data_IF_788837213723
#
_entry.id   IF_788837213723
#
_cell.length_a   1.000
_cell.length_b   1.000
_cell.length_c   1.000
_cell.angle_alpha   90.00
_cell.angle_beta   90.00
_cell.angle_gamma   90.00
#
_symmetry.space_group_name_H-M   'P 1'
#
loop_
_entity.id
_entity.type
_entity.pdbx_description
1 polymer ?
#
# COMPACT_ATOMS: atom_id res chain seq x y z
N UNK A 1 32.73 58.75 48.92
CA UNK A 1 32.19 58.92 47.95
C UNK A 1 31.46 58.04 47.07
N UNK A 2 30.08 57.44 46.69
CA UNK A 2 29.47 56.14 46.83
C UNK A 2 29.00 56.48 45.39
N UNK A 3 29.36 55.94 44.48
CA UNK A 3 28.53 56.02 42.84
C UNK A 3 27.37 55.07 43.19
N UNK A 4 26.14 55.74 42.80
CA UNK A 4 25.01 55.37 42.58
C UNK A 4 24.18 54.46 41.23
N UNK A 5 24.40 53.14 41.44
CA UNK A 5 24.14 52.70 40.26
C UNK A 5 23.12 52.26 40.10
N UNK A 6 22.42 52.56 39.04
CA UNK A 6 21.04 53.24 38.07
C UNK A 6 20.20 51.53 37.51
N UNK A 7 19.55 50.78 38.00
CA UNK A 7 19.56 49.47 37.39
C UNK A 7 18.88 50.12 35.89
N UNK A 8 19.53 49.82 34.84
CA UNK A 8 18.88 50.07 33.17
C UNK A 8 17.62 49.66 33.39
N UNK A 9 16.65 51.02 32.85
CA UNK A 9 15.24 50.69 32.85
C UNK A 9 15.14 49.54 31.51
N UNK A 10 14.17 48.80 31.91
CA UNK A 10 13.57 47.76 30.56
C UNK A 10 12.93 48.58 28.95
N UNK A 11 13.59 48.28 29.10
CA UNK A 11 13.10 48.96 27.27
C UNK A 11 11.92 48.47 26.38
N UNK A 12 10.72 48.72 26.34
CA UNK A 12 9.92 48.00 26.16
C UNK A 12 10.27 47.13 24.13
N UNK A 13 9.64 46.16 24.34
CA UNK A 13 10.15 46.11 21.80
C UNK A 13 9.29 47.35 21.68
N UNK A 14 10.52 47.27 20.75
CA UNK A 14 10.11 48.31 19.73
C UNK A 14 9.00 47.40 18.35
N UNK A 15 8.20 48.63 17.69
CA UNK A 15 7.55 48.27 16.91
C UNK A 15 8.10 47.52 15.52
N UNK A 16 9.41 48.06 15.66
CA UNK A 16 10.18 47.10 14.33
C UNK A 16 10.46 45.38 14.47
N UNK A 17 10.50 45.60 15.92
CA UNK A 17 11.20 44.07 16.46
C UNK A 17 9.89 42.95 16.64
N UNK A 18 8.59 43.86 16.63
CA UNK A 18 8.00 42.54 16.49
C UNK A 18 6.78 42.62 15.17
N UNK A 19 7.01 43.38 14.31
CA UNK A 19 6.89 43.30 12.56
C UNK A 19 7.78 42.38 12.60
N UNK A 20 9.24 42.32 12.95
CA UNK A 20 10.34 41.37 12.76
C UNK A 20 9.60 40.05 13.01
N UNK A 21 9.38 39.71 14.50
CA UNK A 21 9.28 38.81 14.66
C UNK A 21 7.77 38.04 14.27
N UNK A 22 6.64 38.45 13.29
CA UNK A 22 6.26 38.30 12.94
C UNK A 22 6.63 37.91 11.67
N UNK A 23 7.15 38.29 10.97
CA UNK A 23 7.82 38.04 9.84
C UNK A 23 7.88 36.67 9.44
N UNK A 24 9.24 36.65 11.00
CA UNK A 24 10.23 35.03 11.12
C UNK A 24 9.16 34.15 11.15
N UNK A 25 8.12 34.35 12.24
CA UNK A 25 7.08 33.45 12.56
C UNK A 25 5.57 33.02 11.54
N UNK A 26 5.48 33.47 10.55
CA UNK A 26 5.24 33.22 9.60
C UNK A 26 5.70 32.56 8.81
N UNK A 27 6.70 32.67 8.20
CA UNK A 27 7.43 31.81 7.07
C UNK A 27 7.83 30.59 7.88
N UNK A 28 8.43 30.63 9.86
CA UNK A 28 7.82 29.23 10.55
C UNK A 28 6.37 28.21 10.28
N UNK A 29 5.41 28.80 10.28
CA UNK A 29 4.25 27.90 9.83
C UNK A 29 4.11 27.83 8.76
N UNK A 30 4.64 28.36 7.44
CA UNK A 30 4.70 28.11 6.49
C UNK A 30 5.27 26.84 5.91
N UNK A 31 6.64 26.25 6.56
CA UNK A 31 7.82 25.62 6.72
C UNK A 31 6.91 24.14 7.29
N UNK A 32 6.20 24.44 8.58
CA UNK A 32 5.41 23.70 9.20
C UNK A 32 4.50 22.93 8.58
N UNK A 33 3.73 23.82 8.27
CA UNK A 33 2.39 23.44 6.92
C UNK A 33 3.26 22.55 5.64
N UNK A 34 4.27 22.84 4.93
CA UNK A 34 4.46 22.22 4.16
C UNK A 34 5.15 20.72 4.94
N UNK A 35 5.77 20.67 6.36
CA UNK A 35 6.05 19.13 6.49
C UNK A 35 4.76 18.69 6.93
N UNK A 36 3.88 19.05 7.23
CA UNK A 36 2.46 18.18 7.77
C UNK A 36 1.77 17.86 6.76
N UNK A 37 1.57 18.30 5.44
CA UNK A 37 1.46 17.80 4.12
C UNK A 37 2.10 16.30 3.94
N UNK A 38 3.60 16.17 3.84
CA UNK A 38 4.34 15.02 3.47
C UNK A 38 4.14 14.18 3.87
N UNK A 39 4.16 14.24 5.42
CA UNK A 39 4.25 13.81 7.00
C UNK A 39 3.07 12.92 6.89
N UNK A 40 2.00 13.52 6.24
CA UNK A 40 0.26 12.91 5.90
C UNK A 40 0.33 11.97 5.05
N UNK A 41 0.60 12.64 3.77
CA UNK A 41 0.97 11.99 2.75
C UNK A 41 1.78 10.12 2.78
N UNK A 42 3.07 10.30 3.56
CA UNK A 42 3.99 9.19 3.58
C UNK A 42 2.91 8.58 4.64
N UNK A 43 2.67 8.92 5.92
CA UNK A 43 1.97 7.63 6.78
C UNK A 43 0.90 6.99 6.04
N UNK A 44 0.11 7.51 5.09
CA UNK A 44 -0.79 7.02 4.08
C UNK A 44 -0.26 6.24 3.30
N UNK A 45 0.41 6.36 2.86
CA UNK A 45 1.12 5.34 1.73
C UNK A 45 1.99 3.99 2.97
N UNK A 46 2.04 4.30 3.98
CA UNK A 46 2.85 3.11 4.68
C UNK A 46 1.57 2.52 5.02
N UNK A 47 0.42 3.08 5.40
CA UNK A 47 -0.58 2.08 5.83
C UNK A 47 -1.12 1.89 4.94
N UNK A 48 -1.20 2.13 3.73
CA UNK A 48 -1.78 1.33 2.47
C UNK A 48 -1.13 -0.02 2.28
N UNK A 49 0.68 0.04 2.41
CA UNK A 49 1.29 -0.99 2.09
C UNK A 49 1.06 -1.96 3.28
N UNK A 50 1.35 -1.89 4.39
CA UNK A 50 1.06 -2.42 5.48
C UNK A 50 -0.28 -3.33 5.47
N UNK A 51 -1.19 -2.57 5.17
CA UNK A 51 -2.67 -3.17 5.22
C UNK A 51 -2.32 -4.21 4.18
N UNK A 52 -1.93 -3.97 2.98
CA UNK A 52 -2.27 -4.67 1.62
C UNK A 52 -1.56 -5.97 1.80
N UNK A 53 0.25 -5.79 2.35
CA UNK A 53 0.92 -6.77 2.77
C UNK A 53 0.25 -7.71 3.77
N UNK A 54 -0.14 -7.32 4.80
CA UNK A 54 -1.18 -8.50 5.78
C UNK A 54 -2.51 -9.24 4.90
N UNK A 55 -2.72 -8.37 4.11
CA UNK A 55 -4.15 -9.16 3.23
C UNK A 55 -3.05 -9.84 2.36
N UNK A 56 -2.61 -9.91 1.66
CA UNK A 56 -1.49 -10.44 1.30
C UNK A 56 -0.95 -12.13 1.43
N UNK A 57 -0.12 -11.53 2.73
CA UNK A 57 -0.26 -12.76 3.28
C UNK A 57 -1.17 -13.81 3.96
N UNK A 58 -2.29 -13.10 4.54
CA UNK A 58 -3.07 -13.55 5.05
C UNK A 58 -4.01 -14.82 4.25
N UNK A 59 -3.93 -14.30 2.15
CA UNK A 59 -4.61 -15.05 1.53
C UNK A 59 -3.41 -15.77 1.48
N UNK A 60 -2.32 -15.75 0.82
CA UNK A 60 -1.21 -17.04 1.22
C UNK A 60 -1.55 -18.27 1.74
N UNK A 61 -1.20 -17.42 3.16
CA UNK A 61 -1.60 -18.53 3.89
C UNK A 61 -2.94 -19.42 3.98
N UNK A 62 -4.02 -18.89 3.29
CA UNK A 62 -5.36 -19.78 2.77
C UNK A 62 -4.80 -20.64 1.64
N UNK A 63 -4.05 -20.28 0.86
CA UNK A 63 -3.68 -20.60 -0.11
C UNK A 63 -2.55 -22.08 -0.13
N UNK A 64 -1.79 -22.14 0.78
CA UNK A 64 -1.10 -22.77 1.29
C UNK A 64 -1.66 -24.29 2.28
N UNK A 65 -2.73 -23.68 2.90
CA UNK A 65 -3.95 -24.99 3.13
C UNK A 65 -4.63 -25.38 2.64
N UNK A 66 -4.66 -24.99 1.64
CA UNK A 66 -5.37 -25.63 0.23
C UNK A 66 -4.92 -26.76 0.19
N UNK A 67 -5.50 -27.71 -1.05
CA UNK A 67 -5.11 -29.01 -1.66
C UNK A 67 -4.39 -28.49 -2.72
N UNK A 68 -3.43 -29.41 -3.37
CA UNK A 68 -2.94 -29.18 -4.99
C UNK A 68 -4.02 -29.23 -6.33
N UNK A 69 -4.75 -29.74 -5.92
CA UNK A 69 -5.88 -29.68 -6.84
C UNK A 69 -7.31 -29.34 -6.19
N UNK A 70 -6.87 -28.20 -5.80
CA UNK A 70 -8.14 -27.21 -5.33
C UNK A 70 -8.40 -26.63 -6.47
N UNK A 71 -9.73 -26.24 -6.67
CA UNK A 71 -10.55 -25.13 -7.80
C UNK A 71 -10.24 -23.84 -8.07
N UNK A 72 -9.89 -23.09 -6.85
CA UNK A 72 -9.19 -21.99 -7.08
C UNK A 72 -7.12 -21.98 -7.11
N UNK A 73 -6.88 -23.25 -7.17
CA UNK A 73 -5.60 -22.71 -7.45
C UNK A 73 -5.34 -23.58 -9.10
N UNK A 74 -6.33 -23.72 -9.82
CA UNK A 74 -6.61 -24.15 -11.18
C UNK A 74 -6.03 -22.86 -11.87
N UNK A 75 -5.53 -23.19 -13.17
CA UNK A 75 -5.43 -22.13 -14.17
C UNK A 75 -6.46 -21.88 -14.62
N UNK A 76 -7.07 -20.60 -14.76
CA UNK A 76 -8.15 -20.46 -15.77
C UNK A 76 -7.71 -20.04 -17.18
N UNK A 77 -8.57 -21.30 -18.26
CA UNK A 77 -8.44 -20.98 -19.65
C UNK A 77 -8.58 -19.33 -19.77
N UNK A 78 -7.65 -18.31 -20.32
CA UNK A 78 -7.74 -17.38 -20.41
C UNK A 78 -5.82 -16.83 -20.67
N UNK A 79 -5.46 -17.50 -19.51
CA UNK A 79 -3.79 -16.74 -19.52
C UNK A 79 -3.58 -17.66 -21.17
N UNK A 80 -2.71 -17.17 -21.73
CA UNK A 80 -1.46 -18.04 -22.42
C UNK A 80 -0.67 -18.37 -21.39
N UNK A 81 0.19 -19.92 -21.89
CA UNK A 81 0.98 -20.82 -21.52
C UNK A 81 1.70 -20.54 -20.15
N UNK A 82 2.15 -19.73 -19.50
CA UNK A 82 3.06 -18.83 -18.38
C UNK A 82 2.07 -18.60 -17.24
N UNK A 83 0.38 -17.96 -17.34
CA UNK A 83 -0.46 -17.98 -16.09
C UNK A 83 0.28 -16.57 -15.18
N UNK A 84 0.74 -16.13 -15.42
CA UNK A 84 1.51 -15.25 -14.20
C UNK A 84 1.23 -14.03 -14.70
N UNK A 85 1.00 -13.39 -16.05
CA UNK A 85 0.98 -12.33 -16.96
C UNK A 85 -0.02 -11.39 -16.57
N UNK A 86 -0.83 -11.66 -15.67
CA UNK A 86 -2.39 -11.22 -15.75
C UNK A 86 -2.58 -9.66 -15.67
N UNK A 87 -1.59 -9.55 -14.71
CA UNK A 87 -1.79 -7.86 -13.71
C UNK A 87 -0.20 -7.21 -13.70
N UNK A 88 0.81 -7.91 -13.94
CA UNK A 88 2.03 -7.19 -14.49
C UNK A 88 2.22 -6.75 -15.70
N UNK A 89 2.07 -7.82 -16.94
CA UNK A 89 2.36 -8.04 -17.98
C UNK A 89 1.48 -7.21 -19.45
N UNK A 90 1.44 -6.13 -19.39
CA UNK A 90 1.15 -5.79 -21.17
C UNK A 90 0.12 -5.55 -21.15
N UNK A 91 -0.95 -4.69 -20.50
CA UNK A 91 -2.34 -3.99 -20.55
C UNK A 91 -2.88 -5.08 -21.97
N UNK A 92 -2.92 -5.35 -22.41
CA UNK A 92 -3.81 -6.50 -23.30
C UNK A 92 -5.56 -6.83 -23.02
N UNK A 93 -6.00 -6.46 -24.11
CA UNK A 93 -7.17 -6.56 -23.10
C UNK A 93 -7.32 -8.37 -24.13
N UNK A 94 -7.98 -9.38 -22.39
CA UNK A 94 -8.09 -10.91 -22.60
C UNK A 94 -6.75 -11.14 -20.80
N UNK A 95 -6.11 -10.29 -20.86
CA UNK A 95 -5.66 -10.66 -19.85
C UNK A 95 -6.69 -10.43 -17.94
N UNK A 96 -7.12 -11.99 -17.86
CA UNK A 96 -8.08 -11.97 -16.60
C UNK A 96 -7.50 -12.78 -15.70
N UNK A 97 -7.39 -11.96 -14.68
CA UNK A 97 -6.90 -13.40 -12.92
C UNK A 97 -7.92 -13.95 -12.99
N UNK A 98 -7.05 -15.18 -13.04
CA UNK A 98 -7.14 -16.44 -12.00
C UNK A 98 -8.03 -16.53 -11.01
N UNK A 99 -8.17 -15.97 -9.94
CA UNK A 99 -9.48 -15.16 -9.23
C UNK A 99 -9.17 -13.61 -8.70
N UNK A 100 -10.14 -13.44 -8.11
CA UNK A 100 -10.47 -11.95 -7.98
C UNK A 100 -11.19 -11.81 -6.31
N UNK A 101 -10.61 -11.17 -5.46
CA UNK A 101 -11.49 -10.96 -3.80
C UNK A 101 -11.21 -9.52 -3.71
N UNK A 102 -12.35 -9.40 -3.32
CA UNK A 102 -12.84 -7.37 -2.91
C UNK A 102 -12.71 -7.33 -1.53
N UNK A 103 -11.79 -6.80 -0.80
CA UNK A 103 -12.18 -5.36 0.56
C UNK A 103 -12.64 -5.07 0.46
N UNK A 104 -13.60 -4.42 1.38
CA UNK A 104 -14.20 -3.56 1.68
C UNK A 104 -13.56 -2.31 2.71
N UNK A 105 -13.53 -1.48 3.07
CA UNK A 105 -13.37 -0.45 4.16
C UNK A 105 -13.87 -1.22 5.36
N UNK A 106 -14.62 -2.11 5.57
CA UNK A 106 -14.74 -2.69 7.27
C UNK A 106 -13.84 -3.63 7.37
N UNK A 107 -13.21 -4.32 6.07
CA UNK A 107 -12.27 -5.65 6.09
C UNK A 107 -13.00 -6.60 5.66
N UNK A 108 -14.10 -6.58 5.35
CA UNK A 108 -15.04 -8.26 4.77
C UNK A 108 -14.42 -7.83 3.39
N UNK A 109 -14.08 -9.09 3.20
CA UNK A 109 -14.16 -9.84 1.71
C UNK A 109 -15.21 -10.55 1.17
N UNK A 110 -15.47 -9.95 -0.66
CA UNK A 110 -16.46 -10.34 -0.95
C UNK A 110 -15.78 -10.63 -2.59
N UNK A 111 -16.70 -11.66 -3.13
CA UNK A 111 -16.83 -12.14 -4.24
C UNK A 111 -17.17 -10.77 -5.78
N UNK A 112 -17.84 -9.95 -5.15
CA UNK A 112 -18.02 -8.95 -6.81
C UNK A 112 -17.48 -8.00 -6.21
N UNK A 113 -17.56 -6.91 -7.22
CA UNK A 113 -16.62 -5.73 -7.40
C UNK A 113 -18.10 -4.52 -6.45
N UNK A 114 -17.63 -3.69 -5.70
CA UNK A 114 -18.62 -2.92 -5.22
C UNK A 114 -17.37 -1.13 -5.21
N UNK A 115 -18.05 -0.27 -5.40
CA UNK A 115 -17.68 1.37 -5.52
C UNK A 115 -16.67 1.67 -4.05
N UNK A 116 -17.26 0.89 -3.07
CA UNK A 116 -17.04 1.18 -1.71
C UNK A 116 -15.71 0.20 -1.15
N UNK A 117 -15.35 -0.89 -2.36
CA UNK A 117 -13.86 -1.45 -1.90
C UNK A 117 -12.70 -0.63 -1.91
N UNK A 118 -11.66 -1.16 -0.70
CA UNK A 118 -11.03 -0.20 -0.53
C UNK A 118 -9.27 -1.19 -1.55
N UNK A 119 -9.40 -2.38 -1.41
CA UNK A 119 -7.97 -3.31 -1.84
C UNK A 119 -9.17 -4.30 -2.76
N UNK A 120 -8.37 -4.81 -4.00
CA UNK A 120 -8.51 -6.06 -5.16
C UNK A 120 -7.56 -6.93 -4.83
N UNK A 121 -7.59 -8.08 -4.38
CA UNK A 121 -6.83 -8.63 -4.52
C UNK A 121 -7.03 -10.05 -5.39
N UNK A 122 -5.75 -9.91 -6.40
CA UNK A 122 -5.48 -11.26 -7.39
C UNK A 122 -4.97 -11.92 -7.23
N UNK A 123 -5.33 -13.27 -7.82
CA UNK A 123 -4.08 -14.26 -7.72
C UNK A 123 -3.74 -14.60 -9.28
N UNK A 124 -3.02 -15.51 -9.42
CA UNK A 124 -2.02 -15.92 -10.59
C UNK A 124 -2.00 -17.09 -10.48
N UNK A 125 -1.95 -18.28 -11.52
CA UNK A 125 -1.20 -19.33 -10.96
C UNK A 125 -0.82 -20.22 -12.58
N UNK A 126 0.73 -20.34 -12.35
CA UNK A 126 1.19 -21.22 -13.76
C UNK A 126 1.49 -22.41 -12.99
N UNK A 127 1.20 -23.63 -13.73
CA UNK A 127 1.37 -25.00 -13.67
C UNK A 127 2.76 -25.06 -14.08
N UNK A 128 3.28 -26.53 -13.06
CA UNK A 128 5.08 -27.08 -14.04
C UNK A 128 6.35 -25.85 -14.11
N UNK A 129 5.94 -24.61 -12.92
CA UNK A 129 7.02 -23.75 -12.84
C UNK A 129 7.59 -23.43 -11.37
N UNK A 130 8.85 -23.51 -11.30
CA UNK A 130 10.00 -23.10 -12.68
C UNK A 130 10.28 -25.16 -12.76
N UNK A 131 9.85 -26.07 -12.50
CA UNK A 131 9.49 -27.43 -12.52
C UNK A 131 8.52 -27.88 -12.72
N UNK A 132 8.41 -28.86 -13.33
CA UNK A 132 7.18 -30.37 -13.40
C UNK A 132 6.78 -30.43 -11.75
N UNK A 133 5.39 -30.57 -12.01
CA UNK A 133 5.08 -30.60 -10.69
C UNK A 133 4.60 -29.70 -9.49
N UNK A 134 5.41 -28.66 -10.21
CA UNK A 134 4.52 -27.00 -9.08
C UNK A 134 4.43 -26.90 -9.73
N UNK A 135 3.23 -25.76 -8.88
CA UNK A 135 2.72 -24.84 -9.26
C UNK A 135 3.06 -23.22 -8.33
N UNK A 136 3.23 -22.23 -9.22
CA UNK A 136 3.74 -20.94 -8.62
C UNK A 136 2.34 -20.02 -8.64
N UNK A 137 1.92 -19.75 -7.74
CA UNK A 137 0.98 -18.54 -7.72
C UNK A 137 1.68 -17.34 -7.24
N UNK A 138 1.13 -16.27 -7.95
CA UNK A 138 1.17 -15.04 -7.87
C UNK A 138 0.00 -14.34 -7.44
N UNK A 139 0.30 -13.48 -6.07
CA UNK A 139 -0.56 -12.83 -5.57
C UNK A 139 -0.22 -11.21 -5.61
N UNK A 140 -1.14 -10.32 -6.03
CA UNK A 140 -0.91 -9.10 -6.13
C UNK A 140 -2.34 -8.54 -5.73
N UNK A 141 -1.84 -7.71 -4.60
CA UNK A 141 -2.87 -6.37 -4.20
C UNK A 141 -2.95 -5.07 -4.72
N UNK A 142 -3.79 -4.87 -5.18
CA UNK A 142 -4.45 -3.04 -5.48
C UNK A 142 -5.34 -2.30 -4.64
N UNK A 143 -4.56 -1.06 -4.32
CA UNK A 143 -5.63 -0.11 -3.82
C UNK A 143 -6.51 0.30 -4.68
N UNK A 144 -8.13 0.19 -4.26
CA UNK A 144 -8.84 1.03 -5.23
C UNK A 144 -9.20 2.24 -4.65
N UNK A 145 -8.84 3.26 -5.29
CA UNK A 145 -9.16 4.59 -5.33
C UNK A 145 -8.13 5.75 -4.21
N UNK A 146 -8.80 6.79 -4.36
CA UNK A 146 -8.09 7.58 -3.21
C UNK A 146 -6.57 7.70 -3.98
N UNK A 147 -6.35 8.72 -2.44
CA UNK A 147 -4.51 8.79 -2.82
C UNK A 147 -3.63 7.53 -2.65
N UNK A 148 -2.67 7.17 -3.54
CA UNK A 148 -1.88 5.98 -4.13
C UNK A 148 -2.42 5.21 -4.44
N UNK A 149 -3.83 4.80 -4.69
CA UNK A 149 -4.08 3.72 -5.54
C UNK A 149 -3.39 3.23 -6.72
N UNK A 150 -3.57 1.68 -6.79
CA UNK A 150 -2.58 0.91 -7.33
C UNK A 150 -1.89 -0.22 -7.31
N UNK A 151 -1.09 -1.20 -7.71
CA UNK A 151 -0.30 -2.07 -7.14
C UNK A 151 1.12 -1.73 -6.02
N UNK A 152 0.35 -2.06 -4.55
CA UNK A 152 1.00 -1.92 -3.71
C UNK A 152 1.95 -3.01 -3.05
N UNK A 153 1.49 -4.15 -3.38
CA UNK A 153 2.53 -5.59 -3.23
C UNK A 153 2.28 -6.55 -4.09
N UNK A 154 3.05 -7.62 -4.50
CA UNK A 154 2.71 -8.84 -5.14
C UNK A 154 4.38 -9.59 -4.45
N UNK A 155 3.38 -11.01 -4.24
CA UNK A 155 4.33 -11.75 -4.06
C UNK A 155 4.18 -12.86 -4.30
N UNK A 156 5.22 -13.91 -4.77
CA UNK A 156 5.14 -15.60 -5.68
C UNK A 156 5.16 -16.64 -4.72
N UNK A 157 5.03 -17.54 -4.65
CA UNK A 157 4.81 -18.57 -3.59
C UNK A 157 4.46 -20.14 -4.83
N UNK A 158 5.24 -20.82 -4.02
CA UNK A 158 5.42 -21.99 -4.68
C UNK A 158 5.00 -23.47 -4.29
N UNK A 159 3.73 -24.49 -4.88
CA UNK A 159 3.35 -25.35 -4.35
C UNK A 159 3.95 -26.40 -4.63
N UNK A 160 3.76 -27.59 -4.15
CA UNK A 160 4.12 -29.01 -4.58
C UNK A 160 3.09 -29.59 -4.54
N UNK A 161 3.06 -30.46 -5.35
CA UNK A 161 2.15 -31.95 -6.01
C UNK A 161 2.64 -32.55 -4.76
N UNK A 162 1.33 -32.84 -3.87
CA UNK A 162 1.75 -33.78 -2.71
C UNK A 162 2.65 -35.13 -3.17
N UNK A 163 4.17 -35.57 -2.67
CA UNK A 163 4.58 -36.89 -2.50
C UNK A 163 5.18 -36.83 -1.07
N UNK A 164 3.68 -37.42 0.16
CA UNK A 164 4.49 -37.92 0.88
C UNK A 164 3.11 -38.82 1.76
#
# INVERSE_FOLDING_TARGET
MQRRSYPDGQKGFTLIEVIVSLAVFTIGILACYAMQLNSTVSSGRANSVQTSSTWATYIAEEFLALEYADPLLQNSAGDALNGLTDIDDTNRAGDTPDGVRYITRSGSVCSAPSSADLYAVFWNVAENRPLAGLKQVRITVVKNGGLNAGIHYSHDYYKLRNNF
#
